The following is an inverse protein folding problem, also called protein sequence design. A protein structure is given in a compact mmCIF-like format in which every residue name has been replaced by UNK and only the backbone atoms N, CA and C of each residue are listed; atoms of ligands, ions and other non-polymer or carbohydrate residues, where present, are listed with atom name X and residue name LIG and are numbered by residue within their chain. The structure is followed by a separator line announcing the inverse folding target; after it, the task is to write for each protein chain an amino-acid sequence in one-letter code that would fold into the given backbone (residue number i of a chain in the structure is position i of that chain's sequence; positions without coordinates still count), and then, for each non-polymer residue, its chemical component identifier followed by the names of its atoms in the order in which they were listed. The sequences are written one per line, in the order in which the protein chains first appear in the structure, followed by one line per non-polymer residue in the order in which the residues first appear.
data_IF_457434164685
#
_entry.id   IF_457434164685
#
_cell.length_a   1.000
_cell.length_b   1.000
_cell.length_c   1.000
_cell.angle_alpha   90.00
_cell.angle_beta   90.00
_cell.angle_gamma   90.00
#
_symmetry.space_group_name_H-M   'P 1'
#
loop_
_entity.id
_entity.type
_entity.pdbx_description
1 polymer ?
#
# COMPACT_ATOMS: atom_id res chain seq x y z
N UNK A 1 5.87 -22.47 -2.49
CA UNK A 1 4.99 -21.94 -2.78
C UNK A 1 4.51 -20.82 -1.30
N UNK A 2 4.84 -21.63 0.04
CA UNK A 2 3.93 -20.78 1.06
C UNK A 2 4.78 -19.66 1.15
N UNK A 3 6.05 -19.77 1.47
CA UNK A 3 7.37 -19.31 1.38
C UNK A 3 7.23 -18.01 0.90
N UNK A 4 6.85 -17.82 -0.77
CA UNK A 4 6.91 -17.34 -1.78
C UNK A 4 5.78 -16.29 -1.44
N UNK A 5 4.62 -16.66 -0.89
CA UNK A 5 3.31 -16.04 -0.81
C UNK A 5 3.61 -15.18 0.01
N UNK A 6 4.57 -15.68 1.62
CA UNK A 6 4.85 -14.87 2.54
C UNK A 6 5.59 -13.61 2.26
N UNK A 7 6.79 -14.01 1.21
CA UNK A 7 7.34 -13.09 0.63
C UNK A 7 7.08 -11.63 -0.30
N UNK A 8 6.04 -12.37 -0.78
CA UNK A 8 5.05 -11.05 -1.49
C UNK A 8 4.20 -9.97 -1.01
N UNK A 9 3.73 -11.02 0.44
CA UNK A 9 2.80 -10.23 1.59
C UNK A 9 2.54 -10.83 2.64
N UNK A 10 2.87 -10.28 3.88
CA UNK A 10 3.11 -11.38 5.16
C UNK A 10 1.62 -11.48 5.64
N UNK A 11 0.54 -10.77 4.94
CA UNK A 11 -0.96 -11.03 5.61
C UNK A 11 -1.18 -12.28 4.45
N UNK A 12 -0.10 -13.02 3.78
CA UNK A 12 -0.35 -14.36 3.40
C UNK A 12 -0.32 -15.74 4.33
N UNK A 13 0.31 -15.27 5.50
CA UNK A 13 -0.05 -16.32 6.88
C UNK A 13 -1.34 -16.16 7.76
N UNK A 14 -2.18 -15.08 7.12
CA UNK A 14 -3.47 -15.63 7.05
C UNK A 14 -4.62 -17.03 6.66
N UNK A 15 -3.74 -17.21 4.65
CA UNK A 15 -4.17 -18.47 4.96
C UNK A 15 -3.90 -19.77 5.27
N UNK A 16 -2.46 -19.81 5.81
CA UNK A 16 -1.73 -20.76 6.62
C UNK A 16 -2.91 -20.44 7.74
N UNK A 17 -3.30 -19.80 8.86
CA UNK A 17 -3.74 -20.05 9.87
C UNK A 17 -5.68 -20.44 9.60
N UNK A 18 -6.31 -19.49 8.43
CA UNK A 18 -7.73 -19.79 8.52
C UNK A 18 -7.50 -21.48 7.82
N UNK A 19 -6.30 -22.25 7.39
CA UNK A 19 -6.24 -23.70 6.73
C UNK A 19 -6.05 -24.46 7.70
N UNK A 20 -5.45 -24.27 9.68
CA UNK A 20 -4.88 -24.42 10.49
C UNK A 20 -6.54 -24.51 11.08
N UNK A 21 -7.32 -23.79 11.36
CA UNK A 21 -8.73 -23.69 12.15
C UNK A 21 -9.63 -24.62 11.25
N UNK A 22 -9.59 -25.00 10.24
CA UNK A 22 -10.32 -25.57 9.47
C UNK A 22 -10.38 -26.40 9.33
N UNK A 23 -9.07 -27.16 9.28
CA UNK A 23 -8.24 -28.64 9.32
C UNK A 23 -7.40 -28.86 10.69
N UNK A 24 -7.89 -28.62 12.02
CA UNK A 24 -6.79 -28.73 13.07
C UNK A 24 -6.46 -30.15 13.01
N UNK A 25 -6.57 -31.13 12.33
CA UNK A 25 -5.43 -32.70 12.27
C UNK A 25 -4.52 -32.57 11.72
N UNK A 26 -4.38 -31.19 11.19
CA UNK A 26 -2.98 -31.14 10.61
C UNK A 26 -1.78 -30.96 11.29
N UNK A 27 -2.22 -30.56 12.49
CA UNK A 27 -1.02 -30.70 13.43
C UNK A 27 -0.48 -32.04 13.70
N UNK A 28 -1.19 -32.84 13.73
CA UNK A 28 -1.07 -33.96 14.16
C UNK A 28 0.06 -34.62 13.18
N UNK A 29 0.07 -34.32 11.80
CA UNK A 29 0.89 -35.30 10.97
C UNK A 29 2.36 -34.66 10.92
N UNK A 30 3.39 -35.16 11.08
CA UNK A 30 4.73 -35.29 10.82
C UNK A 30 4.87 -34.19 9.70
N UNK A 31 4.35 -34.64 8.52
CA UNK A 31 4.55 -33.34 7.56
C UNK A 31 4.20 -32.17 7.43
N UNK A 32 3.61 -31.77 8.29
CA UNK A 32 3.46 -30.39 8.99
C UNK A 32 4.31 -29.78 9.47
N UNK A 33 5.23 -30.61 10.20
CA UNK A 33 5.98 -30.14 10.97
C UNK A 33 7.29 -30.04 10.26
N UNK A 34 7.59 -30.64 9.14
CA UNK A 34 8.12 -30.57 8.01
C UNK A 34 8.10 -30.02 7.18
N UNK A 35 7.20 -29.16 6.83
CA UNK A 35 6.63 -28.18 6.20
C UNK A 35 6.73 -26.85 6.96
N UNK A 36 6.47 -26.51 8.21
CA UNK A 36 6.80 -25.27 8.61
C UNK A 36 7.81 -25.35 8.77
N UNK A 37 9.17 -25.86 9.08
CA UNK A 37 10.39 -25.81 9.39
C UNK A 37 10.59 -25.81 7.68
N UNK A 38 10.73 -25.49 6.45
CA UNK A 38 10.99 -25.61 5.39
C UNK A 38 10.07 -23.83 5.03
N UNK A 39 8.98 -23.75 5.63
CA UNK A 39 8.84 -22.48 5.46
C UNK A 39 9.39 -21.38 6.67
N UNK A 40 10.07 -21.43 7.72
CA UNK A 40 10.87 -21.01 8.27
C UNK A 40 12.08 -20.75 7.88
N UNK A 41 13.17 -22.14 7.37
CA UNK A 41 14.34 -22.09 6.49
C UNK A 41 14.27 -20.97 6.14
N UNK A 42 13.16 -21.22 4.76
CA UNK A 42 12.83 -20.28 3.55
C UNK A 42 13.17 -19.00 4.29
N UNK A 43 12.37 -18.57 5.14
CA UNK A 43 12.37 -17.59 6.27
C UNK A 43 13.71 -16.64 6.33
N UNK A 44 14.47 -17.60 6.96
CA UNK A 44 15.91 -16.81 7.76
C UNK A 44 16.55 -15.79 6.94
N UNK A 45 16.85 -16.04 5.68
CA UNK A 45 17.34 -14.63 5.33
C UNK A 45 16.52 -13.77 5.08
N UNK A 46 15.35 -13.64 5.22
CA UNK A 46 14.68 -12.29 5.51
C UNK A 46 14.91 -11.71 6.76
N UNK A 47 14.59 -13.09 8.05
CA UNK A 47 14.52 -12.71 9.57
C UNK A 47 16.32 -12.24 9.29
N UNK A 48 17.36 -12.64 9.28
CA UNK A 48 18.68 -11.70 9.41
C UNK A 48 18.99 -10.24 8.71
N UNK A 49 18.32 -10.19 7.64
CA UNK A 49 18.18 -8.96 7.04
C UNK A 49 17.13 -7.95 7.97
N UNK A 50 16.49 -8.44 8.69
CA UNK A 50 15.42 -7.83 9.88
C UNK A 50 16.48 -7.19 11.08
N UNK A 51 17.13 -8.20 11.46
CA UNK A 51 17.91 -7.92 12.35
C UNK A 51 18.89 -7.29 12.09
N UNK A 52 19.46 -6.87 10.90
CA UNK A 52 20.67 -6.11 11.15
C UNK A 52 19.99 -4.68 10.69
N UNK A 53 18.44 -4.91 10.39
CA UNK A 53 18.23 -3.21 9.96
C UNK A 53 17.37 -2.97 11.22
N UNK A 54 17.71 -3.28 12.45
CA UNK A 54 16.83 -3.00 13.99
C UNK A 54 15.25 -3.61 13.58
N UNK A 55 15.33 -4.81 12.70
CA UNK A 55 13.56 -4.84 12.66
C UNK A 55 12.82 -3.87 12.22
N UNK A 56 13.11 -3.12 11.19
CA UNK A 56 12.25 -2.07 10.94
C UNK A 56 10.85 -2.05 10.16
N UNK A 57 10.63 -3.57 9.78
CA UNK A 57 9.32 -3.74 9.07
C UNK A 57 8.48 -4.10 10.07
N UNK A 58 8.91 -5.34 10.80
CA UNK A 58 7.99 -5.45 12.39
C UNK A 58 7.89 -4.24 13.15
N UNK A 59 8.84 -3.53 13.45
CA UNK A 59 8.65 -2.12 14.62
C UNK A 59 7.75 -1.36 13.57
N UNK A 60 7.98 -1.00 12.63
CA UNK A 60 6.45 -0.59 11.63
C UNK A 60 5.21 -1.31 11.75
N UNK A 61 5.17 -2.31 11.87
CA UNK A 61 3.68 -3.24 11.62
C UNK A 61 2.88 -3.49 13.23
N UNK A 62 4.13 -3.71 13.62
CA UNK A 62 3.45 -4.20 15.01
C UNK A 62 3.35 -2.96 15.96
N UNK A 63 4.58 -1.43 16.13
CA UNK A 63 4.28 -0.69 16.87
C UNK A 63 3.71 0.63 16.47
N UNK A 64 4.79 1.07 15.06
CA UNK A 64 4.65 2.61 14.85
C UNK A 64 3.16 2.48 14.25
N UNK A 65 2.71 1.74 13.61
CA UNK A 65 1.11 1.35 13.22
C UNK A 65 0.33 1.55 14.11
N UNK A 66 0.27 0.90 15.07
CA UNK A 66 -0.55 0.48 15.98
C UNK A 66 -0.83 1.34 17.24
N UNK A 67 0.27 2.36 17.15
CA UNK A 67 0.20 3.52 18.59
C UNK A 67 -0.71 4.79 18.36
N UNK A 68 -1.60 5.43 18.30
CA UNK A 68 -1.66 6.32 18.74
C UNK A 68 -2.90 6.92 17.51
N UNK A 69 -3.57 5.82 16.80
CA UNK A 69 -4.92 6.11 15.99
C UNK A 69 -6.13 5.90 17.12
N UNK A 70 -6.61 6.83 17.08
CA UNK A 70 -7.88 6.83 17.83
C UNK A 70 -9.48 5.98 16.85
N UNK A 71 -10.21 5.22 17.59
CA UNK A 71 -10.86 4.90 16.59
C UNK A 71 -11.86 5.42 15.49
N UNK A 72 -11.49 5.95 14.55
CA UNK A 72 -12.16 6.86 13.47
C UNK A 72 -13.04 6.36 12.42
N UNK A 73 -14.57 6.16 12.56
CA UNK A 73 -15.25 5.31 12.14
C UNK A 73 -15.43 5.49 10.42
N UNK A 74 -14.67 6.60 9.85
CA UNK A 74 -14.25 6.94 8.49
C UNK A 74 -13.48 5.68 7.98
N UNK A 75 -11.76 5.38 8.44
CA UNK A 75 -11.63 3.86 8.43
C UNK A 75 -12.04 2.74 8.24
N UNK A 76 -13.39 2.73 8.57
CA UNK A 76 -14.33 1.55 8.69
C UNK A 76 -15.12 1.52 7.61
N UNK A 77 -15.87 2.80 7.22
CA UNK A 77 -16.44 3.53 6.17
C UNK A 77 -15.87 3.21 4.21
N UNK A 78 -14.97 3.69 4.97
CA UNK A 78 -13.79 3.47 3.78
C UNK A 78 -13.27 2.40 3.12
N UNK A 79 -12.95 1.32 4.28
CA UNK A 79 -12.73 -0.57 4.52
C UNK A 79 -14.13 -0.55 3.48
N UNK A 80 -15.05 -0.56 4.09
CA UNK A 80 -16.78 -1.21 3.12
C UNK A 80 -17.06 -0.86 1.80
N UNK A 81 -16.83 0.83 1.77
CA UNK A 81 -16.45 1.27 0.65
C UNK A 81 -15.61 1.10 -0.88
N UNK A 82 -14.42 0.88 -0.25
CA UNK A 82 -13.54 0.51 -1.29
C UNK A 82 -13.62 -0.99 -1.17
N UNK A 83 -13.65 -1.85 -0.51
CA UNK A 83 -14.30 -3.89 -0.98
C UNK A 83 -15.21 -3.35 -1.46
N UNK A 84 -16.45 -2.97 -1.52
CA UNK A 84 -16.91 -3.33 -2.73
C UNK A 84 -17.10 -2.41 -4.09
N UNK A 85 -16.44 -1.04 -4.18
CA UNK A 85 -15.89 -0.78 -5.36
C UNK A 85 -14.58 -1.67 -5.84
N UNK A 86 -13.61 -2.75 -5.26
CA UNK A 86 -12.60 -3.04 -5.80
C UNK A 86 -13.63 -4.75 -6.07
N UNK A 87 -14.32 -5.21 -5.40
CA UNK A 87 -14.98 -6.45 -5.94
C UNK A 87 -15.52 -5.91 -7.14
N UNK A 88 -15.77 -5.26 -7.42
CA UNK A 88 -16.33 -4.57 -8.93
C UNK A 88 -18.28 -3.85 -8.13
N UNK A 89 -18.49 -2.52 -8.55
CA UNK A 89 -19.55 -1.73 -7.42
C UNK A 89 -20.96 -2.84 -7.12
N UNK A 90 -21.39 -3.29 -8.33
CA UNK A 90 -22.67 -4.44 -8.60
C UNK A 90 -22.28 -5.72 -8.48
N UNK A 91 -21.23 -6.18 -9.25
CA UNK A 91 -21.11 -7.74 -9.29
C UNK A 91 -19.97 -8.34 -7.87
N UNK A 92 -19.47 -7.64 -7.03
CA UNK A 92 -19.28 -8.02 -6.00
C UNK A 92 -20.30 -7.49 -4.81
N UNK A 93 -21.51 -7.19 -5.04
CA UNK A 93 -22.32 -7.38 -4.23
C UNK A 93 -22.60 -8.15 -4.04
N UNK A 94 -23.10 -8.97 -5.20
CA UNK A 94 -23.85 -10.45 -5.58
C UNK A 94 -22.59 -11.45 -4.91
N UNK A 95 -21.15 -11.55 -5.55
CA UNK A 95 -20.06 -12.24 -4.83
C UNK A 95 -20.49 -12.36 -3.75
N UNK A 96 -20.41 -11.87 -2.76
CA UNK A 96 -20.01 -11.24 -1.26
C UNK A 96 -21.22 -12.21 -0.44
N UNK A 97 -22.65 -12.01 -1.39
CA UNK A 97 -24.26 -12.58 -0.87
C UNK A 97 -23.61 -13.77 -0.98
N UNK A 98 -23.04 -14.01 -2.45
CA UNK A 98 -22.60 -15.59 -2.58
C UNK A 98 -22.05 -16.37 -1.50
N UNK A 99 -20.85 -15.99 -1.28
CA UNK A 99 -19.72 -16.51 -0.35
C UNK A 99 -20.43 -16.46 1.08
N UNK A 100 -20.90 -15.56 1.91
CA UNK A 100 -21.91 -16.45 2.75
C UNK A 100 -22.84 -16.99 3.10
N UNK A 101 -24.06 -16.98 1.64
CA UNK A 101 -24.99 -18.05 1.81
C UNK A 101 -24.85 -19.16 1.01
N UNK A 102 -23.91 -19.09 0.12
CA UNK A 102 -23.44 -20.52 -0.12
C UNK A 102 -23.63 -21.50 0.63
N UNK A 103 -23.71 -22.84 0.43
CA UNK A 103 -23.53 -23.85 1.19
C UNK A 103 -22.30 -24.88 1.01
N UNK A 104 -21.55 -25.10 1.37
CA UNK A 104 -20.31 -26.00 0.85
C UNK A 104 -20.55 -27.65 1.30
N UNK A 105 -20.28 -27.91 0.37
CA UNK A 105 -20.40 -29.65 -0.12
C UNK A 105 -19.33 -30.42 0.20
N UNK A 106 -17.86 -29.53 0.23
CA UNK A 106 -16.50 -30.43 0.17
C UNK A 106 -15.49 -29.93 0.88
N UNK A 107 -14.72 -30.26 1.82
CA UNK A 107 -13.54 -30.04 2.59
C UNK A 107 -12.91 -28.99 2.41
N UNK A 108 -12.76 -29.08 0.81
CA UNK A 108 -11.80 -27.97 0.15
C UNK A 108 -12.32 -26.37 0.18
N UNK A 109 -14.44 -26.52 -0.48
CA UNK A 109 -14.96 -25.75 -0.33
C UNK A 109 -15.25 -25.28 1.39
N UNK A 110 -15.18 -25.94 2.15
CA UNK A 110 -15.11 -24.82 3.77
C UNK A 110 -14.17 -24.47 3.98
N UNK A 111 -12.63 -24.69 4.03
CA UNK A 111 -11.25 -24.19 3.89
C UNK A 111 -11.60 -23.08 3.33
N UNK A 112 -11.96 -22.84 1.45
CA UNK A 112 -12.01 -21.69 0.94
C UNK A 112 -12.41 -20.53 1.07
N UNK A 113 -14.04 -21.33 2.12
CA UNK A 113 -15.03 -20.14 2.53
C UNK A 113 -14.60 -19.60 3.84
N UNK A 114 -13.97 -20.42 4.54
CA UNK A 114 -13.28 -19.88 5.94
C UNK A 114 -12.36 -18.71 5.74
N UNK A 115 -11.83 -19.52 4.94
CA UNK A 115 -10.55 -18.27 4.22
C UNK A 115 -11.57 -17.18 3.71
N UNK A 116 -11.94 -17.20 2.83
CA UNK A 116 -12.59 -16.19 2.42
C UNK A 116 -13.24 -14.99 3.35
N UNK A 117 -14.16 -15.36 4.02
CA UNK A 117 -14.38 -14.75 4.92
C UNK A 117 -14.18 -14.27 6.39
N UNK A 118 -12.58 -15.01 6.43
CA UNK A 118 -12.23 -14.75 7.60
C UNK A 118 -11.30 -14.02 6.96
N UNK A 119 -10.70 -13.47 6.39
CA UNK A 119 -10.16 -12.33 5.56
C UNK A 119 -10.52 -11.27 5.61
N UNK A 120 -11.99 -11.09 5.16
CA UNK A 120 -12.82 -10.03 4.90
C UNK A 120 -12.74 -9.52 6.10
N UNK A 121 -13.84 -10.50 7.09
CA UNK A 121 -13.95 -9.83 8.78
C UNK A 121 -12.21 -9.33 9.35
N UNK A 122 -11.32 -10.25 9.42
CA UNK A 122 -9.91 -10.35 10.07
C UNK A 122 -9.83 -8.22 8.95
N UNK A 123 -9.86 -8.24 8.25
CA UNK A 123 -9.58 -6.73 7.61
C UNK A 123 -10.64 -5.66 8.25
N UNK A 124 -11.72 -5.90 8.36
CA UNK A 124 -12.82 -4.90 8.93
C UNK A 124 -12.87 -4.92 10.37
N UNK A 125 -12.26 -5.97 11.07
CA UNK A 125 -11.90 -5.75 12.85
C UNK A 125 -10.33 -4.95 12.62
N UNK A 126 -9.66 -5.28 12.10
CA UNK A 126 -8.92 -3.91 11.64
C UNK A 126 -9.05 -2.41 11.30
N UNK A 127 -9.78 -2.20 10.98
CA UNK A 127 -10.05 -1.13 10.39
C UNK A 127 -11.09 -0.08 11.08
N UNK A 128 -10.92 -0.89 12.28
CA UNK A 128 -11.73 0.14 14.34
C UNK A 128 -9.96 0.33 14.67
N UNK A 129 -8.82 -0.47 14.02
CA UNK A 129 -7.76 0.94 14.54
C UNK A 129 -6.82 0.98 13.75
N UNK A 130 -7.13 1.43 12.71
CA UNK A 130 -6.58 2.38 11.47
C UNK A 130 -7.20 2.09 10.04
N UNK A 131 -6.29 2.83 8.92
CA UNK A 131 -6.93 2.62 8.24
C UNK A 131 -6.24 1.31 7.12
N UNK A 132 -7.07 1.16 6.35
CA UNK A 132 -6.67 -0.96 5.60
C UNK A 132 -6.48 -0.54 4.43
N UNK A 133 -5.68 -0.83 3.83
CA UNK A 133 -5.28 -0.54 2.35
C UNK A 133 -6.03 -1.36 1.61
N UNK A 134 -6.94 -1.31 0.48
CA UNK A 134 -8.04 -2.08 -0.46
C UNK A 134 -7.10 -3.08 -1.05
N UNK A 135 -6.26 -3.51 -1.65
CA UNK A 135 -5.45 -4.01 -1.90
C UNK A 135 -4.97 -5.23 -0.78
N UNK A 136 -5.26 -5.40 0.18
CA UNK A 136 -4.90 -6.19 0.88
C UNK A 136 -5.64 -7.41 1.16
N UNK A 137 -6.74 -7.14 0.79
CA UNK A 137 -8.07 -8.24 0.39
C UNK A 137 -8.09 -8.83 -0.88
N UNK A 138 -7.43 -8.86 -1.80
CA UNK A 138 -6.77 -9.25 -3.01
C UNK A 138 -6.88 -10.78 -3.41
N UNK A 139 -6.28 -11.23 -2.18
CA UNK A 139 -6.84 -12.58 -2.55
C UNK A 139 -8.30 -13.47 -1.88
N UNK A 140 -8.25 -12.66 -1.23
CA UNK A 140 -10.16 -12.87 -0.90
C UNK A 140 -10.90 -12.62 -2.70
N UNK A 141 -10.53 -12.43 -3.37
CA UNK A 141 -11.85 -12.55 -4.49
C UNK A 141 -10.88 -13.94 -5.53
N UNK A 142 -10.06 -14.66 -5.05
CA UNK A 142 -10.97 -16.25 -5.49
C UNK A 142 -11.66 -17.01 -4.92
N UNK A 143 -11.85 -16.92 -3.49
CA UNK A 143 -12.91 -17.07 -3.02
C UNK A 143 -14.71 -16.82 -3.53
N UNK A 144 -14.68 -15.33 -3.59
CA UNK A 144 -15.21 -14.37 -4.32
C UNK A 144 -15.98 -14.94 -5.40
N UNK A 145 -14.90 -15.17 -6.43
CA UNK A 145 -15.20 -15.74 -7.65
C UNK A 145 -15.68 -17.08 -7.82
N UNK A 146 -15.40 -17.82 -7.09
CA UNK A 146 -15.85 -19.70 -7.20
C UNK A 146 -16.81 -19.47 -6.92
N UNK A 147 -17.06 -18.26 -5.18
CA UNK A 147 -18.63 -19.20 -4.69
C UNK A 147 -19.66 -17.88 -5.50
N UNK A 148 -19.29 -16.72 -6.18
CA UNK A 148 -20.32 -15.95 -6.70
C UNK A 148 -20.61 -17.33 -8.14
N UNK A 149 -19.73 -17.81 -8.95
CA UNK A 149 -19.90 -18.70 -9.83
C UNK A 149 -20.89 -19.84 -9.89
N UNK A 150 -20.51 -20.80 -8.67
CA UNK A 150 -20.88 -21.81 -8.03
C UNK A 150 -22.57 -21.37 -7.39
N UNK A 151 -22.39 -20.34 -7.08
CA UNK A 151 -23.88 -19.66 -6.13
C UNK A 151 -24.92 -19.83 -8.11
N UNK A 152 -24.37 -18.87 -8.61
CA UNK A 152 -25.18 -18.55 -9.83
C UNK A 152 -25.34 -19.24 -11.17
N UNK A 153 -24.62 -20.52 -11.42
CA UNK A 153 -24.30 -21.41 -12.00
C UNK A 153 -25.56 -22.61 -12.14
N UNK A 154 -26.73 -22.96 -11.38
CA UNK A 154 -27.97 -23.17 -11.65
C UNK A 154 -28.92 -22.61 -11.92
N UNK A 155 -28.67 -20.75 -11.58
CA UNK A 155 -29.40 -20.05 -11.58
C UNK A 155 -29.48 -19.01 -12.62
N UNK A 156 -30.47 -19.43 -13.78
CA UNK A 156 -31.03 -18.63 -14.34
C UNK A 156 -31.05 -17.04 -14.20
N UNK A 157 -31.76 -16.50 -13.36
CA UNK A 157 -31.97 -14.66 -13.20
C UNK A 157 -30.51 -14.29 -13.07
N UNK A 158 -29.75 -15.28 -11.99
CA UNK A 158 -28.64 -14.41 -11.82
C UNK A 158 -27.17 -14.56 -12.75
N UNK A 159 -27.48 -15.36 -13.18
CA UNK A 159 -26.61 -15.52 -14.91
C UNK A 159 -26.69 -14.36 -15.62
N UNK A 160 -28.30 -13.71 -15.92
CA UNK A 160 -28.61 -12.57 -16.72
C UNK A 160 -28.51 -11.78 -15.86
N UNK A 161 -28.25 -11.35 -14.63
CA UNK A 161 -27.87 -10.54 -13.87
C UNK A 161 -26.57 -10.00 -14.14
N UNK A 162 -26.03 -10.76 -13.86
CA UNK A 162 -24.31 -10.68 -13.79
C UNK A 162 -23.99 -10.48 -15.29
N UNK A 163 -24.57 -11.42 -16.46
CA UNK A 163 -24.12 -10.90 -17.37
C UNK A 163 -24.49 -9.92 -18.10
N UNK A 164 -25.56 -8.55 -17.42
CA UNK A 164 -25.87 -7.42 -18.24
C UNK A 164 -24.82 -6.77 -17.25
N UNK A 165 -24.78 -6.80 -16.22
CA UNK A 165 -23.68 -6.17 -14.71
C UNK A 165 -22.13 -6.02 -15.88
N UNK A 166 -21.98 -7.12 -16.32
CA UNK A 166 -20.77 -7.46 -16.80
C UNK A 166 -20.70 -6.31 -18.05
N UNK A 167 -21.74 -6.76 -18.69
CA UNK A 167 -21.37 -5.64 -20.25
C UNK A 167 -21.94 -4.05 -19.92
N UNK A 168 -22.25 -4.26 -18.89
CA UNK A 168 -22.06 -2.17 -18.50
C UNK A 168 -20.93 -2.00 -17.45
N UNK A 169 -20.23 -2.82 -16.69
CA UNK A 169 -19.27 -2.44 -15.70
C UNK A 169 -17.85 -2.69 -16.41
N UNK A 170 -17.53 -3.79 -17.31
CA UNK A 170 -16.52 -4.18 -18.16
C UNK A 170 -16.15 -2.78 -18.84
N UNK A 171 -17.01 -1.98 -20.01
CA UNK A 171 -16.59 -1.26 -20.47
C UNK A 171 -16.47 0.37 -19.92
N UNK A 172 -17.14 0.54 -18.55
CA UNK A 172 -16.65 1.41 -17.67
C UNK A 172 -14.72 1.55 -16.88
N UNK A 173 -15.30 0.33 -16.78
CA UNK A 173 -13.50 -0.09 -16.08
C UNK A 173 -12.50 0.14 -17.76
N UNK A 174 -12.83 0.09 -18.67
CA UNK A 174 -12.11 -0.04 -19.61
C UNK A 174 -12.00 1.88 -19.67
N UNK A 175 -12.98 1.96 -19.37
CA UNK A 175 -12.95 3.89 -19.81
C UNK A 175 -11.93 4.86 -18.43
N UNK A 176 -12.39 3.89 -17.35
CA UNK A 176 -11.78 4.50 -16.42
C UNK A 176 -9.97 3.97 -16.35
N UNK A 177 -10.05 3.11 -16.89
CA UNK A 177 -8.35 2.76 -17.06
C UNK A 177 -7.92 3.52 -18.10
N UNK A 178 -8.20 3.99 -19.45
CA UNK A 178 -8.10 5.05 -20.11
C UNK A 178 -7.55 5.97 -19.97
N UNK A 179 -8.62 6.46 -18.83
CA UNK A 179 -8.80 8.09 -17.89
C UNK A 179 -7.27 8.25 -16.92
N UNK A 180 -7.10 7.18 -16.00
CA UNK A 180 -5.97 6.53 -15.62
C UNK A 180 -4.55 6.78 -16.81
N UNK A 181 -4.66 6.30 -17.75
CA UNK A 181 -3.24 6.55 -18.53
C UNK A 181 -3.27 8.08 -19.27
N UNK A 182 -4.98 8.95 -19.91
CA UNK A 182 -4.50 9.42 -20.50
C UNK A 182 -5.35 10.56 -20.20
N UNK A 183 -5.17 12.35 -19.33
CA UNK A 183 -5.79 13.54 -19.23
C UNK A 183 -6.44 13.88 -20.52
N UNK A 184 -7.40 13.48 -20.62
CA UNK A 184 -8.73 13.90 -21.96
C UNK A 184 -9.60 14.43 -21.18
N UNK A 185 -9.72 14.56 -19.92
CA UNK A 185 -10.79 15.44 -19.61
C UNK A 185 -10.86 17.08 -19.81
N UNK A 186 -11.56 18.12 -19.88
CA UNK A 186 -11.56 19.30 -20.58
C UNK A 186 -11.14 20.17 -19.34
N UNK A 187 -10.31 21.44 -19.35
CA UNK A 187 -9.99 21.90 -17.60
C UNK A 187 -10.85 22.31 -16.85
N UNK A 188 -12.01 22.76 -17.39
CA UNK A 188 -13.34 22.64 -16.46
C UNK A 188 -13.60 21.86 -15.31
N UNK A 189 -12.73 20.31 -16.09
CA UNK A 189 -13.65 19.13 -15.70
C UNK A 189 -12.62 18.68 -15.01
N UNK A 190 -11.36 18.99 -15.13
CA UNK A 190 -10.30 18.85 -14.31
C UNK A 190 -10.04 18.61 -12.63
N UNK A 191 -9.84 17.40 -11.79
CA UNK A 191 -9.40 17.67 -10.58
C UNK A 191 -8.16 17.14 -10.27
N UNK A 192 -7.11 17.60 -9.41
CA UNK A 192 -6.20 17.13 -8.70
C UNK A 192 -6.17 15.43 -9.02
N UNK A 193 -5.17 14.59 -9.67
CA UNK A 193 -5.09 13.34 -9.88
C UNK A 193 -3.66 12.78 -9.35
N UNK A 194 -3.52 11.73 -8.77
CA UNK A 194 -2.39 11.01 -8.20
C UNK A 194 -1.79 10.19 -9.25
N UNK A 195 -2.03 10.49 -10.85
CA UNK A 195 -2.03 10.03 -11.76
C UNK A 195 -1.27 10.73 -13.05
N UNK A 196 -1.91 12.10 -13.07
CA UNK A 196 -1.61 12.84 -14.71
C UNK A 196 -0.62 13.72 -14.18
N UNK A 197 0.28 14.06 -14.94
CA UNK A 197 0.95 15.26 -14.94
C UNK A 197 2.02 15.38 -14.41
N UNK A 198 2.73 14.26 -13.89
CA UNK A 198 3.95 14.11 -13.55
C UNK A 198 4.91 14.31 -14.13
N UNK A 199 5.24 14.54 -15.17
CA UNK A 199 6.25 14.48 -16.22
C UNK A 199 6.74 15.91 -16.24
N UNK A 200 5.24 16.62 -16.61
CA UNK A 200 5.40 18.30 -16.32
C UNK A 200 5.88 18.74 -15.25
N UNK A 201 5.40 18.04 -13.88
CA UNK A 201 6.07 18.38 -12.72
C UNK A 201 7.26 17.84 -12.49
N UNK A 202 7.60 17.45 -13.18
CA UNK A 202 9.13 17.23 -13.26
C UNK A 202 9.79 17.87 -13.67
N UNK A 203 9.38 17.93 -14.79
CA UNK A 203 10.09 19.67 -15.63
C UNK A 203 10.10 20.69 -14.81
N UNK A 204 9.11 21.00 -14.13
CA UNK A 204 8.94 22.29 -13.78
C UNK A 204 9.76 22.21 -12.24
N UNK A 205 10.34 21.18 -11.65
CA UNK A 205 11.32 20.97 -10.56
C UNK A 205 12.43 21.40 -10.93
N UNK A 206 12.62 20.92 -12.25
CA UNK A 206 14.12 20.69 -12.66
C UNK A 206 14.65 22.23 -13.05
N UNK A 207 13.36 22.87 -13.96
CA UNK A 207 13.66 24.47 -13.96
C UNK A 207 14.00 25.43 -13.10
N UNK A 208 13.15 24.92 -11.90
CA UNK A 208 13.37 25.84 -10.37
C UNK A 208 14.40 24.80 -9.30
N UNK A 209 15.10 24.26 -9.88
CA UNK A 209 16.50 23.46 -9.10
C UNK A 209 17.56 24.00 -9.55
N UNK A 210 17.49 24.75 -11.19
CA UNK A 210 18.62 25.46 -11.75
C UNK A 210 19.81 24.55 -11.73
N UNK A 211 19.81 23.45 -11.62
CA UNK A 211 21.26 22.51 -11.71
C UNK A 211 21.59 22.20 -10.39
N UNK A 212 21.23 22.39 -9.58
CA UNK A 212 20.80 22.08 -7.75
C UNK A 212 20.47 20.52 -7.53
N UNK A 213 20.86 19.45 -7.11
CA UNK A 213 20.20 18.72 -6.55
C UNK A 213 19.04 18.37 -6.13
N UNK A 214 18.19 17.97 -5.90
CA UNK A 214 16.54 18.14 -5.63
C UNK A 214 16.74 17.15 -4.17
N UNK A 215 15.84 17.58 -3.35
CA UNK A 215 15.65 16.23 -1.55
C UNK A 215 14.37 16.81 -1.60
N UNK A 216 13.11 15.79 -1.83
CA UNK A 216 11.59 15.79 -1.23
C UNK A 216 11.66 15.05 0.20
N UNK A 217 11.39 16.40 1.77
CA UNK A 217 10.74 16.15 2.61
C UNK A 217 9.99 15.33 2.58
N UNK A 218 9.93 14.19 3.65
CA UNK A 218 8.48 13.37 3.67
C UNK A 218 7.44 12.39 2.65
N UNK A 219 8.47 12.53 1.35
CA UNK A 219 7.99 12.11 0.26
C UNK A 219 8.43 11.41 -0.92
N UNK A 220 8.81 9.65 -0.60
CA UNK A 220 9.65 9.00 -1.07
C UNK A 220 8.78 9.01 -2.29
N UNK A 221 7.85 9.22 -2.88
CA UNK A 221 6.91 9.12 -3.78
C UNK A 221 7.63 10.18 -4.89
N UNK A 222 7.40 11.34 -4.14
CA UNK A 222 7.80 12.40 -5.25
C UNK A 222 9.37 12.56 -5.99
N UNK A 223 9.96 11.84 -4.94
CA UNK A 223 11.53 11.69 -5.24
C UNK A 223 11.71 10.59 -5.95
N UNK A 224 10.75 8.99 -6.16
CA UNK A 224 10.97 8.20 -7.08
C UNK A 224 10.16 8.51 -7.90
N UNK A 225 9.37 9.65 -8.51
CA UNK A 225 8.62 9.95 -9.20
C UNK A 225 9.57 11.30 -10.17
N UNK A 226 10.08 12.09 -9.32
CA UNK A 226 10.95 12.76 -10.16
C UNK A 226 12.48 12.03 -11.09
N UNK A 227 12.57 11.01 -10.13
CA UNK A 227 13.72 10.23 -10.47
C UNK A 227 13.59 9.57 -11.80
N UNK A 228 12.06 8.93 -12.16
CA UNK A 228 11.90 8.71 -12.99
C UNK A 228 11.63 8.95 -14.36
N UNK A 229 10.91 10.22 -14.10
CA UNK A 229 10.57 10.84 -15.00
C UNK A 229 11.37 11.94 -15.66
N UNK A 230 12.59 12.33 -14.81
CA UNK A 230 13.66 13.12 -15.06
C UNK A 230 15.16 12.02 -15.17
N UNK A 231 14.76 10.62 -15.05
CA UNK A 231 16.46 10.21 -15.24
C UNK A 231 17.27 10.81 -14.02
N UNK A 232 17.12 11.75 -13.17
CA UNK A 232 18.53 12.18 -12.48
C UNK A 232 17.88 12.14 -11.02
N UNK A 233 19.04 11.88 -10.32
CA UNK A 233 18.80 11.41 -8.90
C UNK A 233 18.12 12.41 -7.94
N UNK A 234 17.23 11.96 -7.00
CA UNK A 234 16.96 12.66 -6.17
C UNK A 234 16.69 12.15 -4.48
N UNK A 235 16.47 12.51 -3.31
CA UNK A 235 16.49 12.07 -2.29
C UNK A 235 15.17 12.13 -1.63
N UNK A 236 14.71 10.85 -0.76
CA UNK A 236 13.83 11.67 0.36
C UNK A 236 14.46 11.60 1.66
N UNK A 237 14.23 13.18 2.36
CA UNK A 237 14.53 13.18 3.83
C UNK A 237 13.30 12.60 4.57
N UNK A 238 13.59 11.93 5.57
CA UNK A 238 12.38 11.75 6.65
C UNK A 238 12.88 12.66 8.03
N UNK A 239 11.72 13.41 8.26
CA UNK A 239 11.94 14.33 9.47
C UNK A 239 11.50 13.59 10.55
N UNK A 240 12.16 13.90 12.12
CA UNK A 240 11.99 13.44 13.31
C UNK A 240 10.73 12.44 13.57
N UNK A 241 9.67 12.95 12.92
CA UNK A 241 8.16 12.05 13.27
C UNK A 241 7.81 11.77 12.06
N UNK A 242 8.17 11.55 10.85
CA UNK A 242 8.51 11.16 9.46
C UNK A 242 8.48 9.46 9.17
N UNK A 243 7.98 8.74 8.76
CA UNK A 243 8.12 7.53 8.63
C UNK A 243 9.35 6.96 7.71
N UNK A 244 9.89 6.51 8.88
CA UNK A 244 11.61 5.95 7.87
C UNK A 244 11.06 4.87 6.26
N UNK A 245 11.75 5.15 5.12
CA UNK A 245 11.31 4.82 4.14
C UNK A 245 13.25 3.67 3.19
N UNK A 246 12.42 3.21 2.28
CA UNK A 246 13.88 2.87 1.77
C UNK A 246 15.00 4.23 1.16
N UNK A 247 14.95 5.11 1.13
CA UNK A 247 15.87 6.12 0.86
C UNK A 247 16.82 6.24 2.13
N UNK A 248 16.03 5.89 3.73
CA UNK A 248 17.08 6.12 4.73
C UNK A 248 17.59 5.03 4.61
N UNK A 249 17.64 3.68 4.36
CA UNK A 249 18.05 2.33 4.38
C UNK A 249 19.13 3.06 3.45
N UNK A 250 18.93 3.14 2.17
CA UNK A 250 20.25 3.55 1.29
C UNK A 250 20.95 4.63 1.83
N UNK A 251 21.02 5.47 2.71
CA UNK A 251 21.82 6.37 2.69
C UNK A 251 22.14 7.74 1.76
N UNK A 252 21.08 7.65 1.18
CA UNK A 252 21.29 8.18 -0.01
C UNK A 252 21.12 10.06 0.00
N UNK A 253 21.48 10.20 1.31
CA UNK A 253 21.41 11.73 1.86
C UNK A 253 22.59 12.32 1.80
N UNK A 254 23.86 10.95 1.98
CA UNK A 254 24.79 11.09 2.44
C UNK A 254 25.43 11.24 1.13
N UNK A 255 25.44 11.51 -0.26
CA UNK A 255 25.58 12.10 -1.33
C UNK A 255 25.50 13.45 -1.65
N UNK A 256 24.57 14.32 -0.73
CA UNK A 256 24.48 15.34 -0.72
C UNK A 256 25.17 16.44 0.04
N UNK A 257 25.47 15.49 1.82
CA UNK A 257 26.43 16.18 2.34
C UNK A 257 27.44 17.21 1.90
N UNK A 258 27.15 18.85 2.84
CA UNK A 258 27.88 20.02 2.20
C UNK A 258 27.64 20.63 1.03
N UNK A 259 26.85 19.87 0.29
CA UNK A 259 26.19 20.48 -1.09
C UNK A 259 24.95 21.42 -0.93
N UNK A 260 25.00 22.25 -1.88
CA UNK A 260 23.65 22.94 -1.36
C UNK A 260 22.82 22.31 -2.17
N UNK A 261 21.31 22.15 -1.90
CA UNK A 261 20.03 21.26 -2.84
C UNK A 261 19.15 22.28 -2.82
N UNK A 262 18.21 21.70 -3.80
CA UNK A 262 16.38 22.06 -3.50
C UNK A 262 16.16 21.36 -2.62
N UNK A 263 15.35 22.20 -1.37
CA UNK A 263 14.13 20.98 -0.70
C UNK A 263 12.72 21.42 -1.48
N UNK A 264 12.12 20.37 -1.52
CA UNK A 264 11.05 20.48 -1.89
C UNK A 264 9.96 19.96 -0.36
N UNK A 265 9.50 20.60 0.13
CA UNK A 265 8.36 20.64 1.16
C UNK A 265 6.91 20.49 0.41
N UNK A 266 5.81 19.96 1.29
CA UNK A 266 4.65 20.21 1.02
C UNK A 266 4.05 21.06 1.79
N UNK A 267 3.33 21.85 1.26
CA UNK A 267 2.61 23.13 1.86
C UNK A 267 2.78 22.91 3.10
N UNK A 268 1.54 22.18 3.63
CA UNK A 268 1.18 21.94 4.49
C UNK A 268 2.91 22.01 5.87
N UNK A 269 3.54 21.74 5.70
CA UNK A 269 4.70 21.12 6.40
C UNK A 269 5.86 22.58 6.15
N UNK A 270 5.15 23.64 5.54
CA UNK A 270 5.83 25.12 5.36
C UNK A 270 6.00 25.40 6.91
N UNK A 271 7.25 25.03 7.69
CA UNK A 271 7.37 25.82 9.07
C UNK A 271 7.90 27.43 9.18
N UNK A 272 7.19 28.38 9.71
CA UNK A 272 7.48 29.80 9.83
C UNK A 272 8.37 29.40 10.65
N UNK A 273 9.57 29.61 10.39
CA UNK A 273 11.32 30.33 11.07
C UNK A 273 11.61 29.02 11.14
N UNK A 274 12.67 28.17 10.16
CA UNK A 274 12.52 26.92 10.53
C UNK A 274 13.75 26.45 10.47
N UNK A 275 14.77 26.38 11.41
CA UNK A 275 15.69 24.52 11.22
C UNK A 275 14.87 23.39 11.07
N UNK A 276 14.81 22.97 9.85
CA UNK A 276 14.51 21.58 9.82
C UNK A 276 15.58 20.95 10.53
N UNK A 277 15.25 19.74 11.66
CA UNK A 277 16.16 18.51 11.98
C UNK A 277 15.32 17.47 10.97
N UNK A 278 16.31 16.38 10.72
CA UNK A 278 16.07 15.72 9.71
C UNK A 278 16.65 14.65 10.40
N UNK A 279 16.10 13.27 10.19
CA UNK A 279 15.99 11.70 11.65
C UNK A 279 17.66 11.42 11.29
N UNK A 280 18.67 12.53 10.53
CA UNK A 280 20.03 12.25 10.99
C UNK A 280 20.93 13.53 11.03
N UNK A 281 21.07 13.79 12.53
CA UNK A 281 21.75 15.12 12.63
C UNK A 281 22.31 15.98 11.74
N UNK A 282 21.19 16.35 10.80
CA UNK A 282 21.20 17.10 10.06
C UNK A 282 19.86 18.79 10.29
N UNK A 283 20.59 19.78 10.34
CA UNK A 283 19.69 21.14 10.64
C UNK A 283 19.66 21.72 9.15
N UNK A 284 18.64 22.10 8.51
CA UNK A 284 18.17 22.59 7.37
C UNK A 284 17.84 23.92 7.64
N UNK A 285 18.53 25.30 7.17
CA UNK A 285 17.83 26.01 7.39
C UNK A 285 16.86 26.83 6.05
N UNK A 286 15.75 26.53 5.89
CA UNK A 286 14.36 27.14 5.19
C UNK A 286 14.57 28.67 5.34
N UNK A 287 14.87 29.39 4.32
CA UNK A 287 15.14 30.83 3.98
C UNK A 287 13.68 31.28 3.31
N UNK A 288 12.47 30.70 2.60
CA UNK A 288 11.40 31.16 2.77
C UNK A 288 10.26 30.66 3.01
N UNK A 289 9.34 30.74 3.80
CA UNK A 289 8.68 29.70 4.86
C UNK A 289 7.01 29.79 3.81
N UNK A 290 7.18 30.36 2.82
CA UNK A 290 5.74 30.64 1.74
C UNK A 290 6.45 29.72 0.77
N UNK A 291 7.26 29.46 0.42
CA UNK A 291 7.84 28.55 -0.40
C UNK A 291 7.52 27.11 -0.39
N UNK A 292 6.92 26.73 -1.28
CA UNK A 292 6.65 24.93 -1.22
C UNK A 292 8.15 24.17 -1.23
N UNK A 293 9.35 25.24 -2.01
CA UNK A 293 10.61 24.77 -1.95
C UNK A 293 11.56 25.87 -2.06
N UNK A 294 12.67 25.83 -0.99
CA UNK A 294 14.16 26.17 -0.82
C UNK A 294 15.09 26.09 -1.47
N UNK A 295 16.03 27.15 -1.99
CA UNK A 295 17.68 26.41 -2.20
C UNK A 295 18.37 26.27 -0.63
N UNK A 296 18.41 25.49 -0.04
CA UNK A 296 18.76 25.03 1.33
C UNK A 296 20.22 24.34 1.22
N UNK A 297 20.92 24.35 2.62
CA UNK A 297 22.39 23.70 2.17
C UNK A 297 22.04 22.90 3.49
N UNK A 298 22.68 21.63 3.22
CA UNK A 298 22.93 20.68 4.43
C UNK A 298 24.22 20.80 5.15
N UNK A 299 23.87 21.19 6.57
CA UNK A 299 25.08 21.61 7.42
C UNK A 299 25.27 20.00 8.15
N UNK A 300 26.12 19.22 8.15
CA UNK A 300 26.12 17.97 9.06
C UNK A 300 26.26 18.90 10.59
N UNK A 301 25.51 18.28 11.39
CA UNK A 301 25.95 18.35 13.16
C UNK A 301 26.96 18.33 13.59
N UNK A 302 27.62 19.20 14.29
CA UNK A 302 28.75 19.29 14.50
C UNK A 302 28.70 17.73 15.64
N UNK A 303 29.30 16.68 15.79
CA UNK A 303 29.47 15.66 16.96
C UNK A 303 29.92 16.39 18.10
#
# INVERSE_FOLDING_TARGET
VSAGMIYSKYHAVLILVFSLVVQPQLLKRKSFYWFVSLVILSGLPHLFWQQQHNWVSFHYHLVERSVGENFKIENTLDYIVTQLLFTGPLIGVIFLFALFRFKTKTAFEFSLKTFGVGLFVFFFLMSFKGRVESNWTNVGFIPLVYFGYSFTEDREKWKKAIHIIFCISFPLVILARIFLVYDFLPKSLQFETDFHRWKTWASQMEAKANGLPIAFMDSYQKAAKYTYYTGKEAVCLTNLVGRHNQYDLWKSDQKFFGKRVLLVLNWRDAYKDSVVTVNRTWTTLVQDPFLTYSPIRFIPEKK
#
